data_IF_512807999246
#
_entry.id   IF_512807999246
#
_cell.length_a   1.000
_cell.length_b   1.000
_cell.length_c   1.000
_cell.angle_alpha   90.00
_cell.angle_beta   90.00
_cell.angle_gamma   90.00
#
_symmetry.space_group_name_H-M   'P 1'
#
loop_
_entity.id
_entity.type
_entity.pdbx_description
1 polymer ?
#
# COMPACT_ATOMS: atom_id res chain seq x y z
N UNK A 1 16.62 27.63 -5.70
CA UNK A 1 16.85 27.85 -4.51
C UNK A 1 15.80 27.54 -2.98
N UNK A 2 14.97 29.01 -3.47
CA UNK A 2 13.72 28.44 -2.32
C UNK A 2 12.89 27.46 -2.52
N UNK A 3 12.56 26.98 -3.75
CA UNK A 3 11.50 26.33 -4.27
C UNK A 3 12.12 24.81 -3.61
N UNK A 4 13.06 24.67 -3.60
CA UNK A 4 13.87 22.96 -3.42
C UNK A 4 13.86 22.92 -1.76
N UNK A 5 14.33 23.72 -1.18
CA UNK A 5 14.13 24.86 0.30
C UNK A 5 12.96 23.80 0.59
N UNK A 6 11.52 25.16 0.09
CA UNK A 6 10.47 25.04 0.93
C UNK A 6 9.71 23.32 0.45
N UNK A 7 10.52 22.86 -0.75
CA UNK A 7 10.12 21.45 -1.03
C UNK A 7 10.20 20.80 -0.16
N UNK A 8 11.73 20.44 0.76
CA UNK A 8 12.81 19.35 1.48
C UNK A 8 11.91 20.09 2.65
N UNK A 9 11.45 20.99 2.78
CA UNK A 9 10.99 21.25 4.55
C UNK A 9 9.49 20.66 4.48
N UNK A 10 9.00 20.65 3.71
CA UNK A 10 7.43 20.67 3.71
C UNK A 10 7.40 18.67 3.14
N UNK A 11 8.50 18.05 2.82
CA UNK A 11 9.14 16.33 2.51
C UNK A 11 9.55 15.76 3.74
N UNK A 12 10.16 16.85 4.51
CA UNK A 12 10.67 16.40 5.65
C UNK A 12 9.43 16.31 6.84
N UNK A 13 8.90 17.22 7.08
CA UNK A 13 7.83 17.53 8.23
C UNK A 13 6.93 16.46 7.73
N UNK A 14 6.14 16.18 6.71
CA UNK A 14 5.39 15.49 6.28
C UNK A 14 5.46 13.54 6.57
N UNK A 15 6.97 13.64 6.00
CA UNK A 15 7.53 12.09 6.17
C UNK A 15 7.31 11.68 7.47
N UNK A 16 7.93 12.60 8.30
CA UNK A 16 8.02 12.26 9.65
C UNK A 16 6.51 12.19 10.21
N UNK A 17 5.86 13.04 9.99
CA UNK A 17 4.27 13.06 10.93
C UNK A 17 3.31 11.93 10.00
N UNK A 18 3.58 11.20 9.06
CA UNK A 18 3.25 9.78 8.36
C UNK A 18 3.87 8.73 8.94
N UNK A 19 5.06 9.16 9.16
CA UNK A 19 5.74 7.67 9.35
C UNK A 19 5.39 7.20 10.65
N UNK A 20 4.86 8.05 11.77
CA UNK A 20 4.40 7.59 13.23
C UNK A 20 2.97 7.32 12.82
N UNK A 21 2.24 7.88 11.84
CA UNK A 21 1.15 7.32 11.11
C UNK A 21 0.66 5.93 10.92
N UNK A 22 1.60 5.73 9.54
CA UNK A 22 1.73 4.26 8.95
C UNK A 22 2.13 3.52 10.04
N UNK A 23 3.64 3.98 10.89
CA UNK A 23 3.76 2.81 11.85
C UNK A 23 2.75 2.49 12.92
N UNK A 24 2.35 3.16 13.80
CA UNK A 24 1.13 2.81 14.97
C UNK A 24 -0.24 2.41 14.10
N UNK A 25 -0.16 2.82 13.24
CA UNK A 25 -1.72 2.25 11.98
C UNK A 25 -1.29 0.92 12.22
N UNK A 26 -0.54 0.53 11.34
CA UNK A 26 0.12 -0.69 11.20
C UNK A 26 0.26 -1.97 12.16
N UNK A 27 0.76 -1.56 13.39
CA UNK A 27 1.03 -2.10 14.51
C UNK A 27 -0.37 -2.44 15.08
N UNK A 28 -1.31 -0.99 14.93
CA UNK A 28 -2.87 -1.74 15.63
C UNK A 28 -3.35 -2.88 14.70
N UNK A 29 -3.36 -1.96 13.46
CA UNK A 29 -3.99 -3.48 12.78
C UNK A 29 -3.39 -5.57 12.81
N UNK A 30 -2.23 -5.19 12.49
CA UNK A 30 -1.34 -6.55 13.28
C UNK A 30 -1.94 -6.68 14.25
N UNK A 31 -2.16 -6.07 15.27
CA UNK A 31 -2.63 -7.15 16.68
C UNK A 31 -3.84 -6.92 16.69
N UNK A 32 -5.14 -6.30 15.65
CA UNK A 32 -6.47 -6.50 15.18
C UNK A 32 -6.52 -7.98 14.68
N UNK A 33 -5.50 -7.83 13.55
CA UNK A 33 -5.39 -9.14 13.00
C UNK A 33 -5.34 -10.92 13.09
N UNK A 34 -4.06 -10.46 14.57
CA UNK A 34 -3.97 -11.37 15.31
C UNK A 34 -5.36 -11.98 16.52
N UNK A 35 -6.09 -11.54 16.71
CA UNK A 35 -7.28 -11.27 17.75
C UNK A 35 -8.37 -11.80 16.64
N UNK A 36 -8.98 -10.84 15.96
CA UNK A 36 -9.39 -11.66 14.92
C UNK A 36 -9.54 -13.37 14.53
N UNK A 37 -11.17 -13.83 14.74
CA UNK A 37 -11.07 -14.98 14.99
C UNK A 37 -12.36 -15.38 13.74
N UNK A 38 -12.97 -14.70 13.03
CA UNK A 38 -13.72 -14.35 11.79
C UNK A 38 -13.64 -14.55 10.62
N UNK A 39 -11.98 -14.01 10.47
CA UNK A 39 -11.64 -14.00 8.97
C UNK A 39 -10.59 -15.01 8.72
N UNK A 40 -10.89 -15.75 8.08
CA UNK A 40 -9.83 -17.33 7.22
C UNK A 40 -8.25 -16.78 7.03
N UNK A 41 -7.88 -17.78 7.63
CA UNK A 41 -6.66 -17.78 7.75
C UNK A 41 -5.81 -17.44 6.61
N UNK A 42 -6.18 -17.65 5.58
CA UNK A 42 -5.45 -17.17 3.93
C UNK A 42 -5.39 -15.99 3.70
N UNK A 43 -7.09 -15.37 4.36
CA UNK A 43 -6.81 -13.83 3.81
C UNK A 43 -6.17 -13.13 4.94
N UNK A 44 -6.31 -13.83 6.12
CA UNK A 44 -5.79 -13.15 7.58
C UNK A 44 -3.83 -12.92 6.88
N UNK A 45 -3.06 -14.19 6.32
CA UNK A 45 -1.93 -13.91 5.95
C UNK A 45 -1.70 -12.88 4.76
N UNK A 46 -2.24 -12.88 4.02
CA UNK A 46 -2.49 -11.88 2.69
C UNK A 46 -2.51 -10.39 3.65
N UNK A 47 -3.32 -10.46 4.49
CA UNK A 47 -3.79 -8.89 5.26
C UNK A 47 -2.03 -8.79 5.94
N UNK A 48 -2.15 -9.40 6.84
CA UNK A 48 -0.66 -9.23 7.77
C UNK A 48 0.46 -9.14 7.15
N UNK A 49 0.85 -9.79 5.83
CA UNK A 49 1.98 -9.62 4.98
C UNK A 49 1.65 -8.58 4.30
N UNK A 50 0.86 -7.83 4.06
CA UNK A 50 0.36 -6.30 3.67
C UNK A 50 1.22 -5.69 4.66
N UNK A 51 0.31 -5.37 6.28
CA UNK A 51 0.67 -4.97 7.60
C UNK A 51 2.35 -5.02 7.56
N UNK A 52 2.90 -5.98 7.41
CA UNK A 52 4.44 -5.84 7.73
C UNK A 52 4.77 -5.27 7.15
N UNK A 53 4.44 -5.17 5.68
CA UNK A 53 5.26 -4.16 4.75
C UNK A 53 5.60 -2.89 4.82
N UNK A 54 3.95 -2.43 5.19
CA UNK A 54 3.60 -1.22 5.16
C UNK A 54 4.39 -0.47 6.76
N UNK A 55 4.68 -1.25 7.76
CA UNK A 55 5.07 -1.31 8.69
C UNK A 55 6.74 -0.84 8.51
N UNK A 56 7.66 -1.82 7.82
CA UNK A 56 8.28 -1.38 7.29
C UNK A 56 8.26 -0.37 6.57
N UNK A 57 7.73 0.08 5.25
CA UNK A 57 7.45 1.70 5.00
C UNK A 57 7.43 2.99 6.19
N UNK A 58 6.38 2.71 6.71
CA UNK A 58 6.59 3.69 7.80
C UNK A 58 7.57 3.55 8.89
N UNK A 59 7.93 2.45 9.41
CA UNK A 59 9.06 2.73 10.48
C UNK A 59 10.66 3.25 9.92
N UNK A 60 10.90 2.60 8.60
CA UNK A 60 12.24 2.35 7.98
C UNK A 60 12.26 3.69 6.94
N UNK A 61 11.30 3.25 5.99
CA UNK A 61 11.81 3.93 4.70
C UNK A 61 11.12 5.11 4.75
N UNK A 62 10.11 5.65 5.65
CA UNK A 62 9.55 7.14 5.40
C UNK A 62 10.14 7.56 6.69
N UNK A 63 10.45 7.35 7.92
CA UNK A 63 11.47 7.67 9.10
C UNK A 63 12.71 8.55 8.24
N UNK A 64 13.86 7.45 7.33
CA UNK A 64 14.76 7.92 6.76
C UNK A 64 14.82 9.10 5.67
N UNK A 65 13.13 8.79 5.00
CA UNK A 65 13.06 9.71 3.87
C UNK A 65 13.12 10.98 4.41
N UNK A 66 12.55 11.11 5.78
CA UNK A 66 11.89 12.83 6.59
C UNK A 66 13.78 13.37 7.11
N UNK A 67 14.43 12.14 7.07
CA UNK A 67 16.03 12.91 7.91
C UNK A 67 16.96 13.37 6.56
N UNK A 68 17.13 12.47 5.62
CA UNK A 68 17.52 12.86 4.02
C UNK A 68 16.88 14.22 3.81
N UNK A 69 15.78 14.61 3.80
CA UNK A 69 14.96 15.85 3.67
C UNK A 69 15.38 16.99 4.30
N UNK A 70 15.66 16.60 5.49
CA UNK A 70 16.06 17.62 6.91
C UNK A 70 17.34 17.64 6.64
N UNK A 71 18.10 16.52 6.45
CA UNK A 71 19.77 17.09 5.83
C UNK A 71 19.63 18.15 4.87
N UNK A 72 19.12 17.78 3.36
CA UNK A 72 19.02 18.31 2.50
C UNK A 72 18.99 19.72 2.67
N UNK A 73 17.48 20.09 3.55
CA UNK A 73 17.54 21.64 4.01
C UNK A 73 18.29 22.17 4.78
N UNK A 74 18.84 21.60 5.81
CA UNK A 74 20.27 22.13 5.89
C UNK A 74 21.42 22.46 5.67
N UNK A 75 21.83 21.57 4.91
CA UNK A 75 22.77 21.74 3.68
C UNK A 75 22.50 22.83 2.59
N UNK A 76 21.14 22.52 2.27
CA UNK A 76 21.01 23.68 1.16
C UNK A 76 20.73 25.26 1.73
N UNK A 77 21.40 25.55 3.10
CA UNK A 77 21.34 26.94 3.42
C UNK A 77 22.94 27.62 3.62
N UNK A 78 23.79 26.53 3.23
CA UNK A 78 25.29 26.73 3.30
C UNK A 78 25.59 26.74 1.74
N UNK A 79 26.63 27.97 1.37
CA UNK A 79 26.95 27.98 -0.03
C UNK A 79 27.66 27.02 -0.60
N UNK A 80 28.23 26.23 -0.07
CA UNK A 80 28.76 24.62 -0.72
C UNK A 80 27.47 23.66 -0.47
N UNK A 81 26.63 23.83 -1.48
CA UNK A 81 25.61 22.80 -1.73
C UNK A 81 26.30 22.10 -2.46
N UNK A 82 27.12 20.45 -1.96
CA UNK A 82 26.97 19.73 -2.57
C UNK A 82 26.17 18.04 -2.07
N UNK A 83 24.90 17.80 -2.94
CA UNK A 83 24.69 16.30 -2.43
C UNK A 83 25.50 15.38 -2.28
N UNK A 84 26.73 15.31 -2.66
CA UNK A 84 27.55 14.69 -2.39
C UNK A 84 28.05 14.49 -1.13
N UNK A 85 27.22 15.64 -0.17
CA UNK A 85 27.63 15.21 1.22
C UNK A 85 26.68 14.26 2.52
N UNK A 86 25.64 13.42 1.76
CA UNK A 86 25.25 12.59 2.37
C UNK A 86 25.76 11.36 2.17
N UNK A 87 26.29 11.03 2.57
CA UNK A 87 26.40 9.29 2.44
C UNK A 87 26.16 8.29 1.63
N UNK A 88 26.89 8.11 0.53
CA UNK A 88 25.98 7.31 -0.90
C UNK A 88 25.52 5.87 -0.38
N UNK A 89 25.88 5.50 0.81
CA UNK A 89 25.85 4.17 1.33
C UNK A 89 24.05 4.37 2.48
N UNK A 90 23.90 5.42 2.79
CA UNK A 90 22.65 5.53 3.43
C UNK A 90 21.94 5.99 2.55
N UNK A 91 21.90 6.73 1.91
CA UNK A 91 20.95 6.84 0.42
C UNK A 91 21.01 5.56 -0.11
N UNK A 92 21.85 4.48 -0.94
CA UNK A 92 21.79 3.31 -1.51
C UNK A 92 21.02 2.46 -0.45
N UNK A 93 20.94 2.80 0.83
CA UNK A 93 20.60 1.70 1.77
C UNK A 93 19.06 2.34 1.69
N UNK A 94 18.30 3.71 2.02
CA UNK A 94 16.96 3.99 1.95
C UNK A 94 16.62 3.53 0.59
N UNK A 95 17.00 3.48 -0.25
CA UNK A 95 16.76 3.74 -1.68
C UNK A 95 16.59 1.93 -1.92
N UNK A 96 17.24 1.08 -1.65
CA UNK A 96 17.30 -0.76 -1.22
C UNK A 96 15.46 -0.31 -1.02
N UNK A 97 15.38 -0.32 0.49
CA UNK A 97 14.65 -0.47 1.28
C UNK A 97 13.53 0.12 0.72
N UNK A 98 13.36 0.96 0.30
CA UNK A 98 12.06 1.45 -0.29
C UNK A 98 11.63 0.61 -1.59
N UNK A 99 12.40 0.60 -2.48
CA UNK A 99 12.47 -0.47 -3.37
C UNK A 99 11.54 -1.96 -2.92
N UNK A 100 12.42 -2.71 -2.47
CA UNK A 100 12.16 -3.68 -2.04
C UNK A 100 10.55 -3.50 -1.15
N UNK A 101 10.29 -3.21 -0.08
CA UNK A 101 8.72 -2.72 0.37
C UNK A 101 7.85 -2.05 -0.67
N UNK A 102 7.86 -1.38 -1.15
CA UNK A 102 7.42 -1.11 -1.90
C UNK A 102 6.65 -1.68 -2.93
N UNK A 103 7.63 -2.85 -3.53
CA UNK A 103 7.12 -4.08 -4.33
C UNK A 103 6.62 -5.19 -3.54
N UNK A 104 6.62 -5.39 -2.68
CA UNK A 104 6.09 -6.19 -1.56
C UNK A 104 4.71 -5.94 -1.10
N UNK A 105 4.26 -4.34 -0.67
CA UNK A 105 3.30 -3.74 -0.60
C UNK A 105 2.47 -4.09 -1.86
N UNK A 106 3.11 -3.43 -3.26
CA UNK A 106 2.09 -3.62 -4.58
C UNK A 106 1.61 -5.43 -5.17
N UNK A 107 2.82 -6.07 -5.03
CA UNK A 107 2.53 -7.39 -5.26
C UNK A 107 1.65 -7.90 -4.52
N UNK A 108 1.46 -7.57 -2.95
CA UNK A 108 0.35 -8.41 -1.67
C UNK A 108 -0.69 -7.92 -2.35
N UNK A 109 -0.98 -6.38 -2.65
CA UNK A 109 -2.03 -5.93 -2.84
C UNK A 109 -2.97 -6.50 -4.29
N UNK A 110 -1.92 -6.36 -5.59
CA UNK A 110 -2.10 -7.06 -6.03
C UNK A 110 -2.64 -8.13 -6.35
N UNK A 111 -1.94 -9.88 -5.02
CA UNK A 111 -2.61 -10.36 -4.79
C UNK A 111 -3.99 -10.59 -4.08
N UNK A 112 -3.83 -9.76 -3.03
CA UNK A 112 -5.38 -9.53 -2.33
C UNK A 112 -6.31 -9.06 -3.36
N UNK A 113 -6.66 -8.27 -4.60
CA UNK A 113 -7.95 -8.24 -5.63
C UNK A 113 -7.75 -9.98 -6.05
N UNK A 114 -7.05 -10.20 -6.44
CA UNK A 114 -6.78 -11.44 -7.16
C UNK A 114 -7.58 -12.72 -5.84
N UNK A 115 -7.27 -12.47 -5.05
CA UNK A 115 -7.92 -13.27 -3.85
C UNK A 115 -9.65 -13.35 -4.05
N UNK A 116 -9.79 -11.53 -4.11
CA UNK A 116 -11.37 -11.64 -4.00
C UNK A 116 -11.65 -11.92 -5.52
N UNK A 117 -11.07 -11.51 -6.77
CA UNK A 117 -12.05 -12.33 -7.82
C UNK A 117 -12.20 -13.85 -8.05
N UNK A 118 -10.90 -14.20 -6.88
CA UNK A 118 -11.33 -16.02 -6.91
C UNK A 118 -12.96 -15.84 -6.18
N UNK A 119 -12.55 -15.39 -4.99
CA UNK A 119 -13.97 -15.76 -3.93
C UNK A 119 -15.24 -15.46 -4.77
N UNK A 120 -15.34 -14.33 -5.40
CA UNK A 120 -16.70 -13.74 -6.69
C UNK A 120 -16.60 -15.15 -7.16
N UNK A 121 -15.76 -15.16 -8.17
CA UNK A 121 -16.24 -16.29 -9.52
C UNK A 121 -16.28 -17.53 -8.82
N UNK A 122 -15.12 -18.21 -8.18
CA UNK A 122 -15.34 -19.49 -7.94
C UNK A 122 -16.33 -19.89 -6.64
N UNK A 123 -17.36 -18.96 -5.77
CA UNK A 123 -17.72 -19.69 -4.89
C UNK A 123 -17.60 -20.91 -4.04
N UNK A 124 -17.96 -22.18 -4.09
CA UNK A 124 -18.25 -23.25 -3.16
C UNK A 124 -16.80 -23.93 -3.89
N UNK A 125 -15.74 -23.85 -5.22
CA UNK A 125 -14.53 -23.94 -5.33
C UNK A 125 -13.31 -23.41 -4.54
N UNK A 126 -13.60 -22.56 -3.83
CA UNK A 126 -12.42 -21.53 -3.72
C UNK A 126 -12.01 -21.72 -2.38
N UNK A 127 -12.79 -22.37 -1.75
CA UNK A 127 -12.08 -22.77 -0.68
C UNK A 127 -11.48 -24.14 -0.38
N UNK A 128 -11.43 -25.12 -1.78
CA UNK A 128 -10.60 -25.98 -2.20
C UNK A 128 -9.14 -25.43 -2.65
N UNK A 129 -9.46 -24.41 -3.99
CA UNK A 129 -8.22 -24.05 -4.40
C UNK A 129 -7.45 -22.89 -3.55
N UNK A 130 -7.60 -21.85 -3.07
CA UNK A 130 -7.23 -21.15 -1.93
C UNK A 130 -7.00 -21.88 -0.53
N UNK A 131 -5.90 -22.38 -0.98
CA UNK A 131 -5.61 -22.76 1.10
C UNK A 131 -4.39 -22.05 1.16
N UNK A 132 -4.43 -22.23 3.04
CA UNK A 132 -3.44 -21.46 3.41
C UNK A 132 -1.65 -21.42 2.89
N UNK A 133 -1.55 -23.17 2.51
CA UNK A 133 -0.45 -23.56 1.97
C UNK A 133 -0.05 -22.76 0.96
N UNK A 134 -0.78 -23.01 -0.04
CA UNK A 134 -0.77 -21.73 -1.60
C UNK A 134 -0.54 -20.62 -1.36
N UNK A 135 -1.21 -19.57 -0.11
CA UNK A 135 -1.33 -18.45 0.12
C UNK A 135 0.36 -18.30 0.90
N UNK A 136 1.03 -19.17 1.62
CA UNK A 136 2.18 -18.82 2.04
C UNK A 136 3.37 -18.71 0.86
N UNK A 137 2.84 -19.65 -0.07
CA UNK A 137 3.90 -20.18 -1.19
C UNK A 137 3.95 -18.94 -2.26
N UNK A 138 3.00 -18.36 -2.35
CA UNK A 138 2.63 -16.85 -3.30
C UNK A 138 2.98 -15.93 -1.99
N UNK A 139 3.16 -15.79 -0.80
CA UNK A 139 4.02 -14.66 -0.19
C UNK A 139 5.56 -14.67 -0.15
N UNK A 140 6.14 -16.04 0.01
CA UNK A 140 7.41 -16.43 -0.44
C UNK A 140 8.11 -15.95 -1.67
N UNK A 141 6.85 -16.07 -2.53
CA UNK A 141 7.03 -15.87 -4.17
C UNK A 141 7.22 -14.28 -4.31
N UNK A 142 6.86 -13.64 -3.16
CA UNK A 142 6.35 -12.17 -3.26
C UNK A 142 8.12 -11.55 -2.63
N UNK A 143 7.77 -12.00 -1.30
CA UNK A 143 9.39 -11.83 -0.75
C UNK A 143 10.59 -11.70 -1.53
N UNK A 144 10.60 -12.72 -2.52
CA UNK A 144 11.82 -13.30 -3.26
C UNK A 144 11.59 -12.25 -4.58
N UNK A 145 10.80 -11.78 -5.30
CA UNK A 145 10.10 -11.14 -6.35
C UNK A 145 10.83 -9.97 -5.93
N UNK A 146 10.24 -9.06 -4.84
CA UNK A 146 10.41 -7.83 -3.95
C UNK A 146 12.14 -7.83 -3.92
N UNK A 147 12.35 -9.19 -3.32
CA UNK A 147 14.06 -8.97 -2.90
C UNK A 147 15.30 -8.24 -4.15
N UNK A 148 14.71 -9.21 -5.59
CA UNK A 148 15.52 -9.59 -6.49
C UNK A 148 15.28 -7.84 -6.95
N UNK A 149 14.19 -7.43 -7.02
CA UNK A 149 13.95 -6.13 -7.43
C UNK A 149 14.54 -4.86 -6.98
N UNK A 150 14.72 -5.16 -5.63
CA UNK A 150 15.60 -4.37 -4.40
C UNK A 150 16.98 -4.94 -5.33
N UNK A 151 17.70 -5.80 -5.32
CA UNK A 151 18.73 -6.00 -5.75
C UNK A 151 19.38 -5.80 -7.35
N UNK A 152 18.61 -5.54 -8.05
CA UNK A 152 18.45 -4.91 -9.52
C UNK A 152 19.08 -3.23 -9.48
N UNK A 153 18.16 -2.44 -8.69
CA UNK A 153 18.63 -1.05 -8.13
C UNK A 153 20.35 -1.11 -7.68
N UNK A 154 21.18 -1.92 -6.97
CA UNK A 154 22.09 -1.83 -6.53
C UNK A 154 23.06 -2.03 -7.80
N UNK A 155 22.68 -3.27 -8.47
CA UNK A 155 23.97 -3.67 -9.94
C UNK A 155 23.27 -2.37 -10.95
N UNK A 156 22.20 -2.41 -11.16
CA UNK A 156 21.14 -1.74 -12.50
C UNK A 156 20.73 -0.45 -12.91
N UNK A 157 21.38 0.51 -11.53
CA UNK A 157 20.37 1.52 -11.21
C UNK A 157 19.78 2.27 -12.19
N UNK A 158 20.43 2.28 -13.46
CA UNK A 158 19.28 3.25 -14.64
C UNK A 158 18.20 2.27 -14.66
N UNK A 159 18.39 0.73 -14.92
CA UNK A 159 17.66 -0.16 -15.47
C UNK A 159 16.30 0.01 -14.47
N UNK A 160 16.53 0.44 -13.24
CA UNK A 160 15.95 -0.09 -12.01
C UNK A 160 14.42 0.71 -12.11
N UNK A 161 14.42 2.00 -12.67
CA UNK A 161 13.37 2.60 -13.03
C UNK A 161 12.28 2.40 -13.95
N UNK A 162 12.95 1.33 -15.04
CA UNK A 162 12.18 0.55 -16.05
C UNK A 162 11.57 -0.40 -15.36
N UNK A 163 12.25 -1.14 -14.63
CA UNK A 163 11.83 -1.95 -14.03
C UNK A 163 10.81 -1.98 -13.03
N UNK A 164 10.52 -0.65 -12.51
CA UNK A 164 9.76 -0.18 -11.31
C UNK A 164 8.33 -0.29 -12.20
N UNK A 165 8.66 0.81 -13.27
CA UNK A 165 7.71 1.39 -14.03
C UNK A 165 7.00 0.12 -15.10
N UNK A 166 7.58 -0.89 -15.01
CA UNK A 166 7.31 -2.61 -15.56
C UNK A 166 6.46 -3.11 -14.86
N UNK A 167 6.71 -3.54 -13.97
CA UNK A 167 5.84 -4.33 -12.45
C UNK A 167 4.95 -3.51 -11.88
N UNK A 168 5.08 -1.88 -11.73
CA UNK A 168 3.75 -1.26 -11.36
C UNK A 168 2.52 -1.13 -12.92
N UNK A 169 3.48 -1.31 -14.05
CA UNK A 169 2.28 -1.19 -15.02
C UNK A 169 1.29 -2.34 -15.09
N UNK A 170 1.95 -3.53 -14.82
CA UNK A 170 1.45 -4.53 -14.79
C UNK A 170 0.75 -5.49 -13.85
N UNK A 171 1.00 -4.54 -12.63
CA UNK A 171 0.30 -4.70 -11.84
C UNK A 171 -1.12 -3.95 -11.32
N UNK A 172 -0.97 -2.18 -12.62
CA UNK A 172 -2.26 -1.57 -12.38
C UNK A 172 -2.93 -2.41 -13.57
N UNK A 173 -2.39 -3.01 -14.30
CA UNK A 173 -3.63 -3.80 -15.89
C UNK A 173 -3.74 -4.93 -14.96
N UNK A 174 -3.36 -6.01 -14.36
CA UNK A 174 -3.86 -7.00 -13.34
C UNK A 174 -4.93 -6.78 -12.40
N UNK A 175 -4.53 -5.29 -11.54
CA UNK A 175 -5.68 -5.17 -11.27
C UNK A 175 -6.59 -4.82 -11.70
N UNK A 176 -7.14 -3.89 -12.49
CA UNK A 176 -8.02 -3.56 -13.44
C UNK A 176 -8.79 -4.40 -13.56
N UNK A 177 -8.23 -5.32 -14.34
CA UNK A 177 -9.14 -6.50 -15.16
C UNK A 177 -9.52 -7.25 -13.87
N UNK A 178 -8.87 -7.55 -12.50
CA UNK A 178 -9.84 -8.21 -11.53
C UNK A 178 -10.84 -7.52 -10.99
N UNK A 179 -10.76 -5.70 -11.02
CA UNK A 179 -12.10 -5.57 -10.28
C UNK A 179 -12.98 -5.12 -11.42
N UNK A 180 -12.79 -5.33 -12.95
CA UNK A 180 -13.95 -4.76 -13.77
C UNK A 180 -14.18 -6.16 -13.57
N UNK A 181 -13.86 -7.45 -13.90
CA UNK A 181 -14.46 -8.84 -13.77
C UNK A 181 -15.38 -9.10 -11.88
N UNK A 182 -14.79 -8.62 -11.03
CA UNK A 182 -15.66 -8.42 -9.94
C UNK A 182 -16.46 -7.47 -9.88
N UNK A 183 -16.72 -6.34 -10.57
CA UNK A 183 -18.24 -5.67 -10.95
C UNK A 183 -19.01 -6.27 -11.69
N UNK A 184 -18.54 -7.08 -12.51
CA UNK A 184 -19.08 -7.78 -14.01
C UNK A 184 -19.89 -8.55 -13.35
N UNK A 185 -19.25 -9.61 -12.31
CA UNK A 185 -19.75 -10.81 -11.70
C UNK A 185 -21.00 -10.60 -10.56
N UNK A 186 -20.49 -9.49 -9.78
CA UNK A 186 -21.40 -8.82 -9.00
C UNK A 186 -22.58 -8.13 -9.66
N UNK A 187 -22.64 -7.28 -10.58
CA UNK A 187 -23.45 -7.00 -11.23
C UNK A 187 -24.80 -7.93 -11.87
N UNK A 188 -23.78 -9.11 -12.67
CA UNK A 188 -24.80 -10.08 -13.16
C UNK A 188 -25.53 -11.43 -12.31
N UNK A 189 -24.74 -10.85 -11.07
CA UNK A 189 -25.34 -11.69 -9.82
C UNK A 189 -26.56 -11.39 -9.32
N UNK A 190 -26.66 -9.81 -9.41
CA UNK A 190 -27.87 -8.88 -8.85
C UNK A 190 -29.10 -8.46 -9.75
N UNK A 191 -28.13 -8.61 -10.95
CA UNK A 191 -29.78 -8.79 -12.02
C UNK A 191 -30.64 -10.01 -12.09
N UNK A 192 -29.86 -11.42 -11.78
CA UNK A 192 -30.20 -12.51 -11.84
C UNK A 192 -30.94 -12.24 -10.12
N UNK A 193 -30.87 -11.79 -8.90
CA UNK A 193 -31.43 -11.39 -8.29
C UNK A 193 -32.85 -11.07 -8.25
N UNK A 194 -32.78 -10.15 -8.74
CA UNK A 194 -33.64 -9.04 -9.57
C UNK A 194 -35.00 -9.46 -10.27
N UNK A 195 -34.69 -10.39 -11.47
CA UNK A 195 -35.60 -11.81 -12.08
C UNK A 195 -36.47 -12.17 -11.30
N UNK A 196 -35.81 -12.72 -10.35
CA UNK A 196 -35.99 -13.91 -9.10
C UNK A 196 -37.51 -13.53 -8.55
N UNK A 197 -36.69 -12.26 -7.22
CA UNK A 197 -37.14 -11.96 -6.60
C UNK A 197 -37.85 -10.86 -6.31
N UNK A 198 -39.61 -11.77 -6.69
CA UNK A 198 -40.81 -10.63 -5.89
C UNK A 198 -40.77 -11.19 -4.53
N UNK A 199 -40.30 -12.29 -3.99
CA UNK A 199 -40.28 -13.11 -2.87
C UNK A 199 -39.79 -13.42 -1.65
N UNK A 200 -38.16 -13.10 -1.94
CA UNK A 200 -37.34 -13.50 -0.42
C UNK A 200 -36.43 -12.23 0.03
N UNK A 201 -36.73 -11.95 1.13
CA UNK A 201 -35.76 -10.48 2.49
C UNK A 201 -34.58 -10.99 2.36
N UNK A 202 -34.38 -12.70 2.80
CA UNK A 202 -33.14 -12.65 2.65
C UNK A 202 -32.09 -12.72 1.55
N UNK A 203 -31.83 -13.03 0.68
CA UNK A 203 -31.09 -13.18 -0.29
C UNK A 203 -31.29 -11.64 -1.05
N UNK A 204 -32.03 -10.87 -1.15
CA UNK A 204 -31.77 -9.41 -1.02
C UNK A 204 -30.71 -8.56 -0.41
N UNK A 205 -30.67 -8.95 1.26
CA UNK A 205 -29.83 -8.58 2.31
C UNK A 205 -28.51 -9.03 1.29
N UNK A 206 -28.17 -10.52 1.37
CA UNK A 206 -26.99 -10.90 0.58
C UNK A 206 -26.01 -9.93 -0.07
N UNK A 207 -27.29 -10.07 -1.70
CA UNK A 207 -26.72 -9.18 -2.57
C UNK A 207 -26.40 -7.93 -2.68
N UNK A 208 -27.28 -7.06 -1.36
CA UNK A 208 -26.99 -5.88 -0.75
C UNK A 208 -25.32 -5.79 -0.23
N UNK A 209 -25.11 -7.15 0.66
CA UNK A 209 -23.77 -6.74 1.48
C UNK A 209 -22.52 -7.38 -0.12
N UNK A 210 -22.82 -7.83 -0.74
CA UNK A 210 -22.09 -8.17 -1.77
C UNK A 210 -22.26 -7.11 -2.54
N UNK A 211 -22.67 -5.97 -3.41
CA UNK A 211 -22.52 -5.01 -3.86
C UNK A 211 -21.78 -3.92 -2.92
N UNK A 212 -22.05 -3.64 -1.58
CA UNK A 212 -21.38 -3.16 -0.55
C UNK A 212 -20.39 -3.44 -0.84
N UNK A 213 -19.39 -4.49 -0.71
CA UNK A 213 -17.96 -5.04 -0.86
C UNK A 213 -17.82 -4.80 -2.01
N UNK A 214 -18.40 -4.97 -3.25
CA UNK A 214 -17.82 -4.65 -4.74
C UNK A 214 -17.49 -3.12 -4.43
N UNK A 215 -18.01 -2.09 -4.76
CA UNK A 215 -17.73 -0.90 -3.89
C UNK A 215 -16.55 -0.41 -2.98
N UNK A 216 -16.73 -1.16 -2.36
CA UNK A 216 -15.32 -0.99 -0.87
C UNK A 216 -14.33 -1.13 -2.12
N UNK A 217 -14.05 -2.34 -2.51
CA UNK A 217 -12.67 -2.83 -2.82
C UNK A 217 -12.36 -2.01 -4.24
N UNK A 218 -13.62 -1.23 -4.75
CA UNK A 218 -13.32 -0.76 -6.10
C UNK A 218 -12.89 0.49 -5.76
N UNK A 219 -13.42 1.11 -4.39
CA UNK A 219 -12.42 2.37 -3.78
C UNK A 219 -11.24 2.25 -3.48
N UNK A 220 -10.78 1.15 -2.67
CA UNK A 220 -9.16 1.13 -2.35
C UNK A 220 -8.27 0.81 -4.06
N UNK A 221 -9.22 0.32 -4.78
CA UNK A 221 -8.51 0.58 -6.03
C UNK A 221 -8.33 2.21 -6.65
N UNK A 222 -8.98 2.63 -6.63
CA UNK A 222 -9.14 4.33 -6.73
C UNK A 222 -8.11 4.75 -5.91
N UNK A 223 -8.11 4.70 -4.75
CA UNK A 223 -7.16 5.17 -3.56
C UNK A 223 -5.91 4.77 -4.22
N UNK A 224 -5.54 3.42 -4.39
CA UNK A 224 -4.25 3.45 -5.21
C UNK A 224 -3.58 3.59 -6.24
N UNK A 225 -4.75 4.29 -7.56
CA UNK A 225 -4.09 4.43 -8.94
C UNK A 225 -3.87 6.12 -8.29
N UNK A 226 -4.12 7.05 -7.42
CA UNK A 226 -4.40 8.07 -6.93
C UNK A 226 -2.89 7.95 -6.78
N UNK A 227 -2.78 7.27 -5.54
CA UNK A 227 -1.35 7.11 -5.18
C UNK A 227 -0.10 6.98 -5.73
N UNK A 228 -0.42 5.70 -6.81
CA UNK A 228 1.00 5.36 -7.77
C UNK A 228 1.01 5.81 -8.96
N UNK A 229 -0.28 6.82 -9.39
CA UNK A 229 -0.23 7.24 -11.05
C UNK A 229 0.77 8.02 -11.00
N UNK A 230 0.75 8.89 -10.50
CA UNK A 230 1.95 10.02 -10.36
C UNK A 230 3.32 9.74 -10.37
N UNK A 231 3.63 8.01 -10.17
CA UNK A 231 4.81 8.02 -10.23
C UNK A 231 5.54 8.11 -11.88
N UNK A 232 4.78 7.59 -12.70
CA UNK A 232 4.56 7.00 -14.09
C UNK A 232 5.61 8.41 -15.16
N UNK A 233 4.49 9.56 -14.52
CA UNK A 233 5.03 11.49 -15.40
C UNK A 233 6.78 11.14 -14.79
N UNK A 234 7.26 11.03 -13.62
CA UNK A 234 8.62 11.07 -12.95
C UNK A 234 9.31 10.00 -13.50
N UNK A 235 8.69 9.02 -14.18
CA UNK A 235 9.83 7.90 -14.87
C UNK A 235 9.68 8.17 -16.43
N UNK A 236 8.76 8.75 -16.69
CA UNK A 236 9.17 9.34 -18.24
C UNK A 236 10.20 10.61 -18.19
N UNK A 237 9.98 11.72 -17.13
CA UNK A 237 10.55 12.52 -17.43
C UNK A 237 12.31 12.08 -17.05
N UNK A 238 12.77 10.97 -16.40
CA UNK A 238 13.80 10.99 -15.83
C UNK A 238 14.54 10.08 -16.88
N UNK A 239 13.98 9.38 -17.97
CA UNK A 239 14.53 9.49 -19.47
C UNK A 239 14.57 10.25 -20.54
N UNK A 240 13.49 11.26 -20.57
CA UNK A 240 14.07 12.63 -21.05
C UNK A 240 14.95 13.42 -21.10
N UNK A 241 15.93 12.76 -19.84
CA UNK A 241 17.25 13.46 -19.50
C UNK A 241 17.13 15.11 -18.91
N UNK A 242 15.67 15.20 -18.25
CA UNK A 242 15.52 16.87 -17.84
C UNK A 242 16.02 16.71 -16.83
N UNK A 243 17.29 17.52 -15.99
CA UNK A 243 18.11 17.81 -15.09
C UNK A 243 16.86 18.67 -14.25
N UNK A 244 16.19 19.15 -14.94
CA UNK A 244 15.18 20.30 -14.34
C UNK A 244 15.34 19.93 -12.86
N UNK A 245 14.14 21.25 -12.37
CA UNK A 245 13.56 21.29 -11.09
C UNK A 245 12.52 20.16 -11.17
N UNK A 246 11.98 20.59 -12.43
CA UNK A 246 10.46 19.88 -12.17
C UNK A 246 10.25 18.37 -12.04
N UNK A 247 11.61 17.79 -12.65
CA UNK A 247 11.59 16.80 -12.39
C UNK A 247 11.75 16.18 -10.72
N UNK A 248 12.85 16.58 -9.92
CA UNK A 248 12.99 16.90 -8.62
C UNK A 248 11.51 16.84 -8.14
N UNK A 249 10.91 17.72 -8.40
CA UNK A 249 9.85 18.21 -7.44
C UNK A 249 8.62 16.49 -8.03
N UNK A 250 8.60 16.45 -9.32
CA UNK A 250 8.22 15.38 -9.60
C UNK A 250 7.83 13.95 -8.96
N UNK A 251 9.42 13.68 -8.96
CA UNK A 251 10.19 12.43 -8.14
C UNK A 251 9.80 12.55 -7.12
N UNK A 252 10.22 13.24 -6.07
CA UNK A 252 9.57 13.58 -4.84
C UNK A 252 8.20 13.73 -3.96
N UNK A 253 7.15 14.45 -5.61
CA UNK A 253 6.06 14.31 -4.54
C UNK A 253 5.82 13.23 -5.13
N UNK A 254 5.75 12.19 -5.97
CA UNK A 254 5.47 11.28 -6.71
C UNK A 254 5.60 10.05 -5.16
N UNK A 255 7.04 10.27 -4.67
CA UNK A 255 7.33 9.22 -3.45
C UNK A 255 6.52 9.62 -1.93
N UNK A 256 6.44 10.68 -1.90
CA UNK A 256 5.74 10.93 -0.96
C UNK A 256 4.32 10.70 -1.20
N UNK A 257 3.96 10.54 -2.35
CA UNK A 257 2.23 9.86 -2.69
C UNK A 257 2.29 8.05 -2.54
N UNK A 258 3.38 7.90 -2.99
CA UNK A 258 3.59 6.73 -2.56
C UNK A 258 3.20 5.54 -1.17
N UNK A 259 4.04 6.76 -0.46
CA UNK A 259 4.16 6.69 1.09
C UNK A 259 3.11 6.53 1.97
N UNK A 260 1.95 8.03 0.93
CA UNK A 260 0.93 8.12 2.15
C UNK A 260 -0.19 6.88 1.57
N UNK A 261 0.05 6.27 1.01
CA UNK A 261 -1.14 4.53 0.23
C UNK A 261 -0.72 3.54 1.55
N UNK A 262 0.42 3.51 2.18
CA UNK A 262 0.83 2.67 3.24
C UNK A 262 -0.20 3.04 4.16
N UNK A 263 0.05 4.52 4.99
CA UNK A 263 -0.85 5.07 6.01
C UNK A 263 -2.44 4.79 5.99
N UNK A 264 -2.72 4.90 4.65
CA UNK A 264 -4.36 4.68 4.07
C UNK A 264 -4.51 3.31 4.36
N UNK A 265 -3.90 2.03 4.36
CA UNK A 265 -4.38 1.24 4.35
C UNK A 265 -5.11 0.17 5.84
N UNK A 266 -4.69 1.10 6.93
CA UNK A 266 -5.21 0.83 8.29
C UNK A 266 -6.67 1.21 8.27
N UNK A 267 -7.41 2.52 7.69
CA UNK A 267 -8.42 2.90 7.44
C UNK A 267 -9.21 2.00 6.57
N UNK A 268 -8.81 1.64 5.46
CA UNK A 268 -9.44 0.34 4.73
C UNK A 268 -9.97 -0.99 5.25
N UNK A 269 -9.36 -1.18 6.02
CA UNK A 269 -9.58 -2.37 6.98
C UNK A 269 -10.41 -2.12 7.94
N UNK A 270 -10.06 -0.75 8.45
CA UNK A 270 -11.51 -0.52 9.67
C UNK A 270 -12.49 -0.24 9.06
N UNK A 271 -12.28 0.21 7.89
CA UNK A 271 -13.76 0.32 6.95
C UNK A 271 -14.40 -0.77 6.15
N UNK A 272 -14.02 -2.09 6.18
CA UNK A 272 -14.43 -3.35 5.28
C UNK A 272 -14.01 -4.38 6.61
N UNK A 273 -13.63 -4.10 7.72
CA UNK A 273 -13.80 -5.62 8.34
C UNK A 273 -14.64 -4.91 9.91
N UNK A 274 -15.55 -5.51 10.05
CA UNK A 274 -16.41 -4.65 11.53
C UNK A 274 -15.42 -5.17 12.69
N UNK A 275 -15.03 -6.36 12.55
CA UNK A 275 -14.54 -6.96 13.80
C UNK A 275 -13.19 -6.59 13.92
N UNK A 276 -12.37 -5.90 12.90
CA UNK A 276 -11.33 -5.62 13.19
C UNK A 276 -11.16 -4.08 13.79
N UNK A 277 -12.37 -3.27 13.08
CA UNK A 277 -12.69 -1.95 13.75
C UNK A 277 -13.46 -2.00 15.30
N UNK A 278 -14.01 -2.93 15.60
CA UNK A 278 -14.45 -3.44 16.92
C UNK A 278 -12.82 -3.72 17.84
N UNK A 279 -12.23 -4.29 17.51
CA UNK A 279 -10.94 -4.70 18.01
C UNK A 279 -10.07 -3.06 18.21
N UNK A 280 -10.15 -2.72 17.10
CA UNK A 280 -9.22 -1.53 17.39
C UNK A 280 -10.02 -0.87 18.05
N UNK A 281 -11.38 -0.21 18.33
CA UNK A 281 -11.95 0.94 18.70
C UNK A 281 -11.80 0.51 20.39
N UNK A 282 -11.68 -0.50 20.53
CA UNK A 282 -11.41 -1.39 22.14
C UNK A 282 -10.42 -1.25 22.44
N UNK A 283 -9.07 -1.18 21.78
CA UNK A 283 -7.85 -0.89 22.08
C UNK A 283 -7.56 -0.24 22.04
N UNK A 284 -7.92 0.85 21.45
CA UNK A 284 -7.74 2.36 21.53
C UNK A 284 -8.06 3.22 22.83
N UNK A 285 -9.51 2.71 23.04
CA UNK A 285 -10.31 3.29 24.70
C UNK A 285 -9.52 2.76 25.70
N UNK A 286 -8.59 1.22 26.17
CA UNK A 286 -8.27 0.89 26.92
C UNK A 286 -6.52 1.56 27.14
N UNK A 287 -6.09 2.03 25.96
CA UNK A 287 -5.14 3.06 25.73
C UNK A 287 -5.04 4.23 26.52
N UNK A 288 -6.83 5.14 25.92
CA UNK A 288 -7.25 6.31 26.61
C UNK A 288 -7.30 6.13 27.85
N UNK A 289 -8.07 4.81 28.81
CA UNK A 289 -8.36 4.93 30.02
C UNK A 289 -7.46 4.75 30.94
N UNK A 290 -6.21 4.17 30.42
CA UNK A 290 -5.05 3.78 30.99
C UNK A 290 -4.58 5.14 31.29
N UNK A 291 -4.26 6.27 30.58
CA UNK A 291 -4.14 7.67 31.11
C UNK A 291 -4.50 8.03 31.84
N UNK A 292 -5.46 7.83 32.18
CA UNK A 292 -6.75 8.71 33.07
C UNK A 292 -6.52 8.36 34.30
N UNK A 293 -5.74 7.18 34.28
CA UNK A 293 -5.67 6.52 35.95
C UNK A 293 -4.06 6.52 36.24
N UNK A 294 -3.30 6.71 35.14
CA UNK A 294 -1.91 7.70 35.63
C UNK A 294 -1.68 9.06 36.08
N UNK A 295 -2.93 9.96 35.69
CA UNK A 295 -2.80 11.54 36.15
C UNK A 295 -3.56 11.81 37.66
#
# INVERSE_FOLDING_TARGET
>A
MSVIRELSSFLSVSNFAFSLVTSLGNILVIRALFKASSIPANVKNLFLSLAFSDLGVGFVSQLMAGIIFAVILNTASKEDYNLTSLCPTVINLWLYLFYFLRAASLLTLTTIAFDRLLAVSLHLRYQELVTSKRVTIVLISISLTSFITALIYIFLPKSNQMVAAVILLVGYFLKTVAYVRIYKVVKYHQNQIYSQNQLRNAETREALRQRKSAYNALFVYFVFLVCYLPFLPSVILYFINTSDISFLIAKFSSLFLIYLNSSLNPIVYCWRYREIRQILKSTIKKILRLDENMT
#
